data_IF_074899999238
#
_entry.id   IF_074899999238
#
_cell.length_a   1.000
_cell.length_b   1.000
_cell.length_c   1.000
_cell.angle_alpha   90.00
_cell.angle_beta   90.00
_cell.angle_gamma   90.00
#
_symmetry.space_group_name_H-M   'P 1'
#
loop_
_entity.id
_entity.type
_entity.pdbx_description
1 polymer ?
#
# COMPACT_ATOMS: atom_id res chain seq x y z
N UNK A 1 -0.02 60.66 65.33
CA UNK A 1 1.84 61.74 64.78
C UNK A 1 1.77 61.08 63.39
N UNK A 2 1.10 61.79 62.58
CA UNK A 2 1.67 62.43 61.19
C UNK A 2 2.81 62.73 61.53
N UNK A 3 3.94 63.13 60.40
CA UNK A 3 3.32 63.83 58.79
C UNK A 3 4.03 62.58 57.56
N UNK A 4 3.65 62.89 56.77
CA UNK A 4 3.55 62.57 55.54
C UNK A 4 4.51 64.10 54.90
N UNK A 5 4.70 64.06 53.82
CA UNK A 5 4.43 65.11 52.52
C UNK A 5 6.15 64.93 51.67
N UNK A 6 6.09 65.23 50.29
CA UNK A 6 4.98 65.74 48.98
C UNK A 6 5.71 65.26 47.93
N UNK A 7 5.19 64.62 46.85
CA UNK A 7 4.08 65.18 45.74
C UNK A 7 4.83 65.86 44.73
N UNK A 8 4.35 65.22 43.02
CA UNK A 8 4.17 66.16 42.07
C UNK A 8 3.79 65.18 41.02
N UNK A 9 2.61 65.61 40.53
CA UNK A 9 1.93 64.67 39.72
C UNK A 9 2.07 65.74 38.01
N UNK A 10 0.69 65.53 36.82
CA UNK A 10 0.60 64.72 36.27
C UNK A 10 0.46 65.27 34.60
N UNK A 11 0.65 64.41 33.28
CA UNK A 11 -0.61 65.10 32.30
C UNK A 11 -1.13 63.96 31.78
N UNK A 12 -2.09 63.62 31.41
CA UNK A 12 -3.30 63.08 30.23
C UNK A 12 -3.47 64.18 29.10
N UNK A 13 -3.68 63.45 27.76
CA UNK A 13 -4.99 63.55 27.76
C UNK A 13 -5.21 62.85 26.36
N UNK A 14 -6.92 62.10 27.29
CA UNK A 14 -8.14 61.91 26.36
C UNK A 14 -8.41 61.12 25.56
N UNK A 15 -9.13 60.26 24.93
CA UNK A 15 -10.34 59.98 24.04
C UNK A 15 -10.20 60.07 22.29
N UNK A 16 -11.14 58.92 22.01
CA UNK A 16 -11.74 58.65 20.97
C UNK A 16 -11.50 58.96 19.60
N UNK A 17 -11.50 57.79 18.96
CA UNK A 17 -12.36 57.71 17.78
C UNK A 17 -12.03 56.09 17.28
N UNK A 18 -14.12 55.61 17.00
CA UNK A 18 -14.38 54.99 16.15
C UNK A 18 -13.95 54.40 14.67
N UNK A 19 -13.58 53.42 14.17
CA UNK A 19 -14.21 52.95 13.07
C UNK A 19 -13.36 51.44 12.73
N UNK A 20 -14.27 50.21 12.82
CA UNK A 20 -14.34 48.85 12.39
C UNK A 20 -13.64 49.10 10.40
N UNK A 21 -13.02 47.75 10.74
CA UNK A 21 -12.89 47.27 9.18
C UNK A 21 -11.94 46.13 9.30
N UNK A 22 -12.93 44.56 9.20
CA UNK A 22 -12.79 43.39 8.75
C UNK A 22 -11.40 42.74 8.93
N UNK A 23 -11.30 41.44 9.63
CA UNK A 23 -11.10 39.92 9.22
C UNK A 23 -10.01 39.93 7.98
N UNK A 24 -8.53 39.21 8.92
CA UNK A 24 -7.85 38.43 7.42
C UNK A 24 -6.83 37.93 8.35
N UNK A 25 -7.24 36.04 8.47
CA UNK A 25 -6.64 35.12 9.33
C UNK A 25 -5.23 34.91 8.21
N UNK A 26 -4.94 35.37 9.11
CA UNK A 26 -3.05 34.43 8.32
C UNK A 26 -3.17 33.04 8.26
N UNK A 27 -3.47 32.13 7.38
CA UNK A 27 -3.66 30.72 6.95
C UNK A 27 -2.43 30.64 6.35
N UNK A 28 -1.53 29.56 7.22
CA UNK A 28 -0.46 29.13 6.80
C UNK A 28 -0.51 28.09 5.69
N UNK A 29 0.59 28.32 4.62
CA UNK A 29 0.31 27.82 3.56
C UNK A 29 0.53 25.68 3.48
N UNK A 30 -0.17 25.22 4.03
CA UNK A 30 -0.25 23.90 3.61
C UNK A 30 -0.41 23.39 2.39
N UNK A 31 0.74 22.67 2.69
CA UNK A 31 1.18 21.73 1.00
C UNK A 31 -0.20 20.93 0.61
N UNK A 32 -0.96 21.17 -0.99
CA UNK A 32 -1.38 20.23 -1.02
C UNK A 32 -1.03 19.04 -1.24
N UNK A 33 -1.55 17.57 -0.44
CA UNK A 33 -1.00 16.76 -0.90
C UNK A 33 -2.70 16.13 -1.83
N UNK A 34 -1.92 15.19 -2.87
CA UNK A 34 -2.60 15.19 -4.51
C UNK A 34 -3.83 14.37 -3.90
N UNK A 35 -5.06 14.42 -3.39
CA UNK A 35 -6.48 13.63 -2.92
C UNK A 35 -7.36 14.73 -3.70
N UNK A 36 -7.65 14.61 -5.65
CA UNK A 36 -8.51 14.54 -5.76
C UNK A 36 -8.29 14.36 -7.25
N UNK A 37 -8.34 13.55 -8.06
CA UNK A 37 -8.88 13.89 -9.42
C UNK A 37 -9.69 11.64 -9.54
N UNK A 38 -10.74 11.55 -10.11
CA UNK A 38 -11.60 12.02 -10.99
C UNK A 38 -13.00 11.48 -10.91
N UNK A 39 -14.19 12.81 -11.42
CA UNK A 39 -15.02 11.87 -12.23
C UNK A 39 -15.11 11.88 -13.28
N UNK A 40 -16.08 10.75 -13.54
CA UNK A 40 -16.52 10.22 -14.54
C UNK A 40 -16.75 11.20 -15.92
N UNK A 41 -16.35 10.91 -17.21
CA UNK A 41 -16.73 10.74 -18.43
C UNK A 41 -16.30 10.49 -19.88
N UNK A 42 -17.18 8.87 -20.40
CA UNK A 42 -16.77 8.38 -21.45
C UNK A 42 -16.86 9.15 -22.48
N UNK A 43 -16.03 8.54 -23.60
CA UNK A 43 -15.44 8.90 -25.12
C UNK A 43 -16.88 8.00 -25.90
N UNK A 44 -17.59 8.83 -26.83
CA UNK A 44 -18.55 8.75 -28.16
C UNK A 44 -17.60 7.30 -28.46
N UNK A 45 -18.42 6.19 -28.72
CA UNK A 45 -18.75 5.07 -29.43
C UNK A 45 -19.17 5.60 -30.76
N UNK A 46 -19.15 5.72 -32.15
CA UNK A 46 -19.88 5.34 -33.46
C UNK A 46 -20.51 3.89 -33.35
N UNK A 47 -21.54 4.12 -34.14
CA UNK A 47 -22.40 2.85 -34.49
C UNK A 47 -21.65 1.81 -35.68
N UNK A 48 -22.24 0.67 -35.66
CA UNK A 48 -22.96 0.34 -36.92
C UNK A 48 -24.19 -0.73 -36.65
N UNK A 49 -24.95 -0.46 -37.16
CA UNK A 49 -26.48 -1.27 -37.88
C UNK A 49 -26.57 -2.44 -37.80
N UNK A 50 -28.42 -2.42 -37.77
CA UNK A 50 -29.31 -3.29 -37.49
C UNK A 50 -29.46 -4.49 -38.37
N UNK A 51 -29.59 -5.85 -37.88
CA UNK A 51 -30.84 -6.46 -38.87
C UNK A 51 -31.28 -7.80 -38.24
N UNK A 52 -32.56 -7.83 -38.02
CA UNK A 52 -33.32 -9.00 -38.08
C UNK A 52 -33.60 -9.40 -36.54
N UNK A 53 -34.99 -9.29 -36.29
CA UNK A 53 -36.27 -10.48 -35.97
C UNK A 53 -36.06 -10.96 -34.29
N UNK A 54 -36.94 -10.74 -33.55
CA UNK A 54 -37.52 -11.62 -32.34
C UNK A 54 -37.51 -11.52 -31.16
N UNK A 55 -38.82 -11.27 -30.89
CA UNK A 55 -39.71 -10.82 -29.67
C UNK A 55 -39.15 -12.12 -28.46
N UNK A 56 -38.82 -11.81 -27.12
CA UNK A 56 -39.22 -12.89 -26.35
C UNK A 56 -38.84 -12.39 -24.70
N UNK A 57 -39.59 -12.59 -23.76
CA UNK A 57 -39.51 -11.71 -22.75
C UNK A 57 -38.83 -12.05 -21.44
N UNK A 58 -38.59 -10.47 -21.06
CA UNK A 58 -37.93 -10.40 -19.13
C UNK A 58 -38.00 -11.45 -18.70
N UNK A 59 -36.48 -11.21 -17.89
CA UNK A 59 -36.37 -11.09 -16.57
C UNK A 59 -34.62 -11.75 -16.40
N UNK A 60 -33.99 -10.58 -15.84
CA UNK A 60 -33.40 -10.51 -14.44
C UNK A 60 -32.11 -9.40 -14.21
N UNK A 61 -31.97 -8.45 -13.08
CA UNK A 61 -31.12 -8.21 -13.48
C UNK A 61 -29.72 -8.52 -13.09
N UNK A 62 -29.02 -8.62 -13.37
CA UNK A 62 -27.61 -9.59 -13.40
C UNK A 62 -26.84 -8.41 -12.94
N UNK A 63 -26.92 -8.24 -11.36
CA UNK A 63 -25.24 -7.39 -10.58
C UNK A 63 -24.54 -7.66 -11.22
N UNK A 64 -23.67 -6.84 -11.66
CA UNK A 64 -22.24 -7.12 -12.16
C UNK A 64 -21.25 -6.76 -11.21
N UNK A 65 -21.19 -7.80 -10.20
CA UNK A 65 -20.26 -7.34 -9.37
C UNK A 65 -18.38 -6.25 -9.42
N UNK A 66 -18.96 -5.86 -9.05
CA UNK A 66 -17.84 -4.50 -9.14
C UNK A 66 -16.69 -5.36 -8.18
N UNK A 67 -15.74 -5.78 -8.62
CA UNK A 67 -14.69 -5.85 -8.57
C UNK A 67 -13.59 -4.92 -8.18
N UNK A 68 -13.21 -4.12 -7.19
CA UNK A 68 -12.77 -3.59 -7.08
C UNK A 68 -11.44 -3.48 -7.42
N UNK A 69 -10.84 -3.24 -8.72
CA UNK A 69 -8.89 -3.10 -8.54
C UNK A 69 -7.97 -2.87 -7.57
N UNK A 70 -8.59 -3.58 -6.62
CA UNK A 70 -7.11 -2.92 -5.19
C UNK A 70 -5.62 -2.96 -5.94
N UNK A 71 -5.83 -1.80 -5.18
CA UNK A 71 -3.79 -1.38 -5.45
C UNK A 71 -3.06 -2.65 -5.41
N UNK A 72 -2.03 -2.94 -5.86
CA UNK A 72 -0.92 -3.92 -5.56
C UNK A 72 -0.38 -3.30 -3.89
N UNK A 73 -0.05 -4.25 -3.40
CA UNK A 73 0.60 -3.97 -1.83
C UNK A 73 1.73 -3.27 -2.70
N UNK A 74 2.13 -1.93 -1.56
CA UNK A 74 3.01 -1.11 -1.95
C UNK A 74 4.55 -1.71 -2.41
N UNK A 75 4.77 -1.44 -3.42
CA UNK A 75 6.41 -1.45 -4.01
C UNK A 75 6.97 -0.50 -3.51
N UNK A 76 8.23 -1.29 -3.06
CA UNK A 76 9.19 0.35 -2.11
C UNK A 76 9.22 1.18 -3.43
N UNK A 77 8.42 2.18 -3.00
CA UNK A 77 8.59 3.47 -3.69
C UNK A 77 8.96 4.38 -2.23
N UNK A 78 9.82 5.28 -3.28
CA UNK A 78 11.28 6.44 -2.45
C UNK A 78 11.70 6.09 -1.25
N UNK A 79 11.01 5.37 -0.71
CA UNK A 79 12.02 5.09 1.07
C UNK A 79 11.22 5.82 2.41
N UNK A 80 10.01 6.27 1.76
CA UNK A 80 9.11 6.83 2.65
C UNK A 80 7.92 5.92 3.45
N UNK A 81 7.44 4.96 2.64
CA UNK A 81 6.22 4.47 3.10
C UNK A 81 6.44 2.90 3.69
N UNK A 82 6.94 2.80 5.13
CA UNK A 82 7.39 1.77 5.83
C UNK A 82 5.78 0.35 6.15
N UNK A 83 6.05 -0.35 6.29
CA UNK A 83 4.48 -1.11 6.76
C UNK A 83 3.87 -0.80 7.83
N UNK A 84 2.76 -0.01 7.78
CA UNK A 84 2.20 0.27 9.32
C UNK A 84 2.27 -0.71 10.40
N UNK A 85 2.56 -0.09 11.54
CA UNK A 85 2.66 -0.69 12.95
C UNK A 85 0.97 -0.99 13.06
N UNK A 86 0.28 -2.30 13.94
CA UNK A 86 -1.06 -2.42 14.63
C UNK A 86 -0.82 -3.08 15.94
N UNK A 87 -1.71 -2.77 16.76
CA UNK A 87 -1.79 -3.79 17.56
C UNK A 87 -1.52 -4.81 17.86
N UNK A 88 -0.88 -5.78 18.93
CA UNK A 88 -0.30 -6.48 18.97
C UNK A 88 -1.86 -8.08 19.02
N UNK A 89 -3.47 -7.40 19.93
CA UNK A 89 -4.35 -7.91 20.06
C UNK A 89 -3.85 -8.99 21.03
N UNK A 90 -4.72 -9.59 22.06
CA UNK A 90 -4.87 -10.45 23.29
C UNK A 90 -4.13 -11.41 23.26
N UNK A 91 -4.20 -12.02 21.91
CA UNK A 91 -3.40 -13.67 21.38
C UNK A 91 -2.08 -13.96 20.95
N UNK A 92 -1.61 -13.14 21.44
CA UNK A 92 0.41 -13.12 21.23
C UNK A 92 0.71 -14.46 22.22
N UNK A 93 1.86 -15.19 21.98
CA UNK A 93 2.36 -16.07 22.46
C UNK A 93 4.08 -15.94 22.27
N UNK A 94 5.16 -15.43 23.28
CA UNK A 94 6.11 -15.81 22.91
C UNK A 94 6.98 -17.12 23.09
N UNK A 95 7.86 -17.41 22.37
CA UNK A 95 8.44 -18.20 22.27
C UNK A 95 7.86 -19.13 21.37
N UNK A 96 7.60 -18.99 20.04
CA UNK A 96 6.86 -19.79 19.17
C UNK A 96 7.93 -20.54 18.32
N UNK A 97 8.18 -21.85 17.52
CA UNK A 97 8.45 -22.72 17.49
C UNK A 97 9.13 -22.10 16.11
N UNK A 98 10.54 -22.24 16.06
CA UNK A 98 11.26 -22.06 14.62
C UNK A 98 10.44 -23.09 13.33
N UNK A 99 9.27 -22.23 12.36
CA UNK A 99 8.77 -23.24 11.26
C UNK A 99 8.12 -22.25 10.56
N UNK A 100 8.00 -22.80 9.45
CA UNK A 100 7.25 -22.41 8.00
C UNK A 100 6.03 -22.71 7.39
N UNK A 101 5.78 -23.93 8.58
CA UNK A 101 4.45 -24.71 8.28
C UNK A 101 3.79 -24.55 9.56
N UNK A 102 2.79 -23.92 9.55
CA UNK A 102 1.67 -23.92 10.84
C UNK A 102 0.95 -25.49 10.73
N UNK A 103 0.81 -26.09 9.94
CA UNK A 103 0.12 -26.80 9.25
C UNK A 103 0.46 -28.14 9.44
N UNK A 104 -0.29 -29.64 9.72
CA UNK A 104 0.10 -31.10 9.39
C UNK A 104 -0.84 -31.30 8.18
N UNK A 105 -0.06 -32.40 7.81
CA UNK A 105 -1.77 -32.92 6.67
C UNK A 105 -3.03 -33.54 7.29
N UNK A 106 -3.92 -33.36 6.76
CA UNK A 106 -4.97 -33.39 7.11
C UNK A 106 -5.85 -32.00 8.02
N UNK A 107 -4.96 -30.79 8.70
CA UNK A 107 -5.34 -29.94 9.18
C UNK A 107 -6.83 -29.27 8.27
N UNK A 108 -7.93 -29.40 9.24
CA UNK A 108 -9.18 -28.64 8.83
C UNK A 108 -8.72 -26.79 8.34
N UNK A 109 -9.33 -26.93 6.93
CA UNK A 109 -9.46 -25.19 6.63
C UNK A 109 -8.92 -25.24 4.98
N UNK A 110 -9.02 -24.42 4.67
CA UNK A 110 -8.76 -23.87 2.96
C UNK A 110 -7.25 -23.57 3.38
N UNK A 111 -6.59 -24.32 2.51
CA UNK A 111 -5.17 -24.43 2.31
C UNK A 111 -4.41 -22.77 2.11
N UNK A 112 -3.85 -22.25 2.78
CA UNK A 112 -2.89 -20.93 2.12
C UNK A 112 -1.48 -20.97 2.44
N UNK A 113 -0.98 -20.30 1.53
CA UNK A 113 0.56 -19.94 1.48
C UNK A 113 0.60 -18.81 1.14
N UNK A 114 1.28 -18.15 2.00
CA UNK A 114 1.82 -16.50 2.25
C UNK A 114 2.76 -16.58 1.72
N UNK A 115 3.83 -15.53 0.64
CA UNK A 115 4.66 -15.46 0.62
C UNK A 115 5.52 -13.76 0.33
N UNK A 116 6.61 -13.66 0.32
CA UNK A 116 6.57 -12.00 -0.07
C UNK A 116 8.07 -12.08 0.41
N UNK A 117 8.71 -10.83 0.19
CA UNK A 117 10.25 -10.03 0.70
C UNK A 117 10.17 -9.63 2.03
N UNK A 118 10.99 -9.60 2.77
CA UNK A 118 11.35 -8.04 3.45
C UNK A 118 12.64 -6.97 2.80
N UNK A 119 12.15 -5.86 2.58
CA UNK A 119 13.15 -4.45 2.37
C UNK A 119 13.44 -3.69 4.07
N UNK A 120 14.23 -2.90 3.11
CA UNK A 120 14.50 -1.68 4.28
C UNK A 120 14.11 -0.45 3.14
N UNK A 121 14.59 0.37 3.70
CA UNK A 121 14.18 2.01 3.25
C UNK A 121 14.87 1.84 1.88
N UNK A 122 15.73 1.45 1.35
CA UNK A 122 16.49 1.50 -0.07
C UNK A 122 16.07 0.85 -1.05
N UNK A 123 14.68 -0.19 -0.55
CA UNK A 123 14.06 -1.17 -1.53
C UNK A 123 15.40 -2.39 -1.84
N UNK A 124 16.32 -2.74 -0.75
CA UNK A 124 17.09 -3.65 -0.38
C UNK A 124 16.37 -4.40 0.19
N UNK A 125 16.45 -5.95 -0.09
CA UNK A 125 16.27 -6.76 0.91
C UNK A 125 17.23 -7.01 1.72
N UNK A 126 16.13 -7.67 3.29
CA UNK A 126 17.01 -8.01 4.29
C UNK A 126 17.07 -9.39 4.68
N UNK A 127 17.62 -9.59 4.26
CA UNK A 127 18.56 -11.08 5.29
C UNK A 127 18.30 -11.44 6.27
N UNK A 128 17.71 -12.43 6.57
CA UNK A 128 17.37 -13.18 8.55
C UNK A 128 16.48 -11.94 9.08
N UNK A 129 16.01 -11.51 8.56
CA UNK A 129 14.87 -11.13 9.05
C UNK A 129 13.56 -11.91 10.23
N UNK A 130 13.80 -11.38 11.36
CA UNK A 130 13.05 -12.76 11.81
C UNK A 130 11.02 -11.99 11.23
N UNK A 131 10.69 -13.20 10.83
CA UNK A 131 8.96 -12.95 11.15
C UNK A 131 8.17 -13.94 11.94
N UNK A 132 7.56 -13.92 12.97
CA UNK A 132 7.06 -14.37 13.86
C UNK A 132 5.76 -14.47 13.80
N UNK A 133 4.81 -15.23 12.95
CA UNK A 133 3.43 -15.39 12.62
C UNK A 133 2.37 -16.14 13.83
N UNK A 134 1.17 -15.79 14.10
CA UNK A 134 0.31 -15.91 14.44
C UNK A 134 -1.84 -15.87 13.76
N UNK A 135 -2.31 -16.49 14.17
CA UNK A 135 -3.45 -16.59 13.65
C UNK A 135 -4.40 -17.22 14.40
N UNK A 136 -6.06 -17.25 14.10
CA UNK A 136 -6.74 -18.12 14.18
C UNK A 136 -7.00 -19.66 13.43
N UNK A 137 -7.64 -20.41 14.48
CA UNK A 137 -7.47 -21.62 13.28
C UNK A 137 -9.06 -21.46 12.39
N UNK A 138 -9.63 -22.72 11.50
CA UNK A 138 -10.36 -22.12 10.50
C UNK A 138 -11.78 -21.86 11.12
N UNK A 139 -11.95 -21.82 12.70
CA UNK A 139 -13.42 -21.59 13.00
C UNK A 139 -12.67 -20.68 14.31
N UNK A 140 -11.64 -19.35 13.94
CA UNK A 140 -11.85 -18.32 14.64
C UNK A 140 -11.47 -18.46 15.79
N UNK A 141 -10.60 -19.51 16.38
CA UNK A 141 -10.22 -19.85 17.45
C UNK A 141 -7.98 -20.02 17.53
N UNK A 142 -8.16 -18.83 18.55
CA UNK A 142 -6.80 -19.07 19.29
C UNK A 142 -6.23 -19.74 20.16
N UNK A 143 -5.29 -20.39 20.05
CA UNK A 143 -4.51 -21.82 21.11
C UNK A 143 -3.81 -20.80 22.08
N UNK A 144 -4.46 -21.00 23.00
CA UNK A 144 -3.32 -20.54 24.45
C UNK A 144 -3.00 -21.25 24.92
N UNK A 145 -3.47 -22.78 24.78
CA UNK A 145 -2.82 -23.54 25.85
C UNK A 145 -0.95 -24.28 24.95
N UNK A 146 -1.34 -24.64 23.43
CA UNK A 146 -0.06 -25.04 23.03
C UNK A 146 0.27 -23.71 21.83
N UNK A 147 0.94 -24.17 20.92
CA UNK A 147 1.40 -23.36 19.25
C UNK A 147 0.59 -23.59 18.40
N UNK A 148 -0.35 -24.37 18.44
CA UNK A 148 -1.07 -24.55 17.07
C UNK A 148 -1.53 -22.97 16.60
N UNK A 149 -1.08 -22.88 15.06
CA UNK A 149 -1.28 -21.94 14.58
C UNK A 149 -0.22 -21.11 14.72
N UNK A 150 0.91 -20.87 15.66
CA UNK A 150 2.09 -20.11 15.74
C UNK A 150 3.06 -20.70 15.24
N UNK A 151 4.51 -19.96 14.67
CA UNK A 151 5.42 -20.13 14.00
C UNK A 151 6.61 -18.61 13.68
N UNK A 152 7.76 -19.28 14.01
CA UNK A 152 8.65 -17.97 13.55
C UNK A 152 9.51 -18.70 12.73
N UNK A 153 9.66 -17.94 11.63
CA UNK A 153 10.96 -17.62 10.02
C UNK A 153 11.97 -17.27 10.62
N UNK A 154 13.03 -16.94 9.42
CA UNK A 154 13.96 -16.07 8.86
C UNK A 154 13.85 -15.78 7.38
N UNK A 155 13.98 -14.48 7.07
CA UNK A 155 14.28 -14.44 5.65
C UNK A 155 15.53 -15.22 4.79
N UNK A 156 14.95 -15.76 4.06
CA UNK A 156 16.76 -15.79 3.05
C UNK A 156 17.63 -14.92 2.34
N UNK A 157 18.80 -15.16 1.89
CA UNK A 157 19.43 -14.18 1.60
C UNK A 157 19.51 -13.38 0.81
N UNK A 158 17.73 -13.21 -0.06
CA UNK A 158 17.22 -12.61 -0.85
C UNK A 158 16.25 -11.61 -0.59
N UNK A 159 16.13 -11.97 1.03
CA UNK A 159 15.21 -11.40 1.54
C UNK A 159 13.44 -12.15 1.64
N UNK A 160 13.81 -13.29 0.61
CA UNK A 160 12.22 -14.28 0.84
C UNK A 160 11.49 -14.44 2.23
N UNK A 161 10.12 -15.26 2.37
CA UNK A 161 9.42 -15.49 3.16
C UNK A 161 8.48 -16.68 2.52
N UNK A 162 8.63 -17.77 3.25
CA UNK A 162 6.99 -18.04 2.74
C UNK A 162 6.06 -18.97 4.18
N UNK A 163 5.18 -18.88 4.24
CA UNK A 163 4.35 -18.96 5.15
C UNK A 163 3.30 -20.31 4.76
N UNK A 164 3.27 -21.66 5.28
CA UNK A 164 2.22 -22.46 4.73
C UNK A 164 0.92 -23.29 6.48
N UNK A 165 0.27 -22.20 5.91
CA UNK A 165 -1.01 -22.65 6.56
C UNK A 165 -2.34 -22.79 6.51
N UNK A 166 -3.84 -22.22 6.50
CA UNK A 166 -4.82 -22.30 6.39
C UNK A 166 -5.65 -20.53 6.28
N UNK A 167 -6.59 -20.35 5.46
CA UNK A 167 -7.14 -19.00 5.73
C UNK A 167 -8.03 -19.06 7.42
N UNK A 168 -7.91 -18.70 8.13
CA UNK A 168 -8.15 -18.39 9.65
C UNK A 168 -9.45 -17.98 9.89
N UNK A 169 -10.44 -18.47 10.21
CA UNK A 169 -11.68 -18.29 10.68
C UNK A 169 -11.74 -16.80 11.13
N UNK A 170 -12.94 -16.00 10.64
CA UNK A 170 -13.53 -14.62 11.39
C UNK A 170 -13.78 -14.84 13.15
N UNK A 171 -13.23 -14.60 14.00
CA UNK A 171 -12.96 -14.07 15.28
C UNK A 171 -14.05 -12.81 15.64
N UNK A 172 -14.89 -12.84 16.68
CA UNK A 172 -16.13 -11.89 17.32
C UNK A 172 -14.97 -10.73 16.80
N UNK A 173 -15.72 -9.50 16.05
CA UNK A 173 -15.52 -8.05 16.32
C UNK A 173 -14.33 -7.71 14.85
N UNK A 174 -14.25 -8.57 14.38
CA UNK A 174 -12.93 -8.69 13.62
C UNK A 174 -12.86 -8.81 12.02
N UNK A 175 -12.54 -8.13 11.03
CA UNK A 175 -12.19 -9.21 9.62
C UNK A 175 -11.35 -9.88 9.99
N UNK A 176 -11.10 -10.35 8.80
CA UNK A 176 -10.03 -11.76 8.32
C UNK A 176 -8.40 -11.00 8.72
N UNK A 177 -7.68 -12.08 9.42
CA UNK A 177 -6.33 -11.40 9.28
C UNK A 177 -5.13 -12.38 9.93
N UNK A 178 -3.71 -12.07 9.49
CA UNK A 178 -3.16 -13.04 10.05
C UNK A 178 -2.17 -12.04 10.89
N UNK A 179 -2.02 -12.15 12.09
CA UNK A 179 -0.74 -11.33 12.28
C UNK A 179 0.86 -11.77 12.55
N UNK A 180 1.52 -10.56 12.46
CA UNK A 180 2.73 -10.60 12.37
C UNK A 180 3.85 -10.01 13.01
N UNK A 181 4.80 -10.52 13.80
CA UNK A 181 6.29 -9.23 14.54
C UNK A 181 6.86 -9.70 13.11
N UNK A 182 7.62 -8.83 12.34
CA UNK A 182 8.62 -8.16 11.76
C UNK A 182 10.05 -7.71 12.40
N UNK A 183 11.13 -8.24 12.34
CA UNK A 183 12.37 -7.47 12.85
C UNK A 183 13.71 -8.12 11.92
N UNK A 184 14.13 -6.97 11.72
CA UNK A 184 15.29 -6.88 11.14
C UNK A 184 16.96 -7.55 12.21
N UNK A 185 17.54 -8.45 11.84
CA UNK A 185 18.59 -8.56 12.33
C UNK A 185 19.26 -7.41 13.79
N UNK A 186 19.20 -7.35 14.40
CA UNK A 186 19.25 -6.27 15.74
C UNK A 186 18.47 -4.72 15.57
N UNK A 187 17.23 -4.98 15.07
CA UNK A 187 16.67 -3.94 15.02
C UNK A 187 15.14 -3.84 15.82
N UNK A 188 14.48 -2.92 15.56
CA UNK A 188 12.52 -2.78 16.47
C UNK A 188 11.83 -4.15 15.86
N UNK A 189 11.32 -4.32 17.08
CA UNK A 189 9.88 -4.60 16.11
C UNK A 189 8.85 -4.23 15.27
N UNK A 190 8.56 -4.41 14.44
CA UNK A 190 7.46 -3.93 13.87
C UNK A 190 6.22 -5.12 14.60
N UNK A 191 5.00 -4.93 14.98
CA UNK A 191 4.05 -5.31 15.30
C UNK A 191 2.85 -5.14 14.16
N UNK A 192 2.17 -6.14 13.20
CA UNK A 192 1.42 -5.77 12.66
C UNK A 192 0.89 -7.13 11.98
N UNK A 193 -0.53 -6.70 11.11
CA UNK A 193 -1.66 -7.16 10.93
C UNK A 193 -1.94 -7.38 9.61
N UNK A 194 -1.83 -9.21 8.62
CA UNK A 194 -2.39 -8.65 7.48
C UNK A 194 -3.38 -9.08 6.96
N UNK A 195 -4.16 -8.45 6.08
CA UNK A 195 -6.14 -8.63 5.39
C UNK A 195 -5.74 -9.26 4.78
N UNK A 196 -7.34 -9.73 4.35
CA UNK A 196 -7.79 -10.79 2.94
C UNK A 196 -8.32 -9.31 2.21
N UNK A 197 -8.29 -9.92 0.69
CA UNK A 197 -9.22 -9.28 -0.33
C UNK A 197 -10.84 -9.64 0.03
N UNK A 198 -12.05 -8.71 -0.26
CA UNK A 198 -12.92 -8.68 -0.54
C UNK A 198 -13.46 -9.56 0.97
N UNK A 199 -12.72 -9.19 1.93
CA UNK A 199 -13.77 -9.30 3.18
C UNK A 199 -14.96 -8.38 3.77
N UNK A 200 -16.13 -8.91 3.39
CA UNK A 200 -17.25 -7.89 3.94
C UNK A 200 -17.01 -6.94 5.61
N UNK A 201 -16.33 -7.54 6.03
CA UNK A 201 -15.58 -6.97 7.59
C UNK A 201 -14.56 -6.02 7.36
N UNK A 202 -13.62 -6.00 6.11
CA UNK A 202 -13.15 -4.78 5.84
C UNK A 202 -13.80 -3.30 6.15
N UNK A 203 -15.27 -3.73 6.06
CA UNK A 203 -15.90 -2.08 5.62
C UNK A 203 -16.01 -1.82 7.21
N UNK A 204 -16.22 -2.56 8.18
CA UNK A 204 -17.12 -2.27 9.83
C UNK A 204 -15.75 -2.43 10.38
N UNK A 205 -14.27 -3.34 10.04
CA UNK A 205 -13.62 -3.45 11.24
C UNK A 205 -12.41 -1.99 11.26
N UNK A 206 -12.43 -1.15 12.43
CA UNK A 206 -11.70 -0.10 12.26
C UNK A 206 -10.11 -0.34 11.98
N UNK A 207 -9.83 -1.43 12.09
CA UNK A 207 -8.52 -1.52 12.49
C UNK A 207 -7.93 -2.31 10.63
N UNK A 208 -8.93 -2.07 9.83
CA UNK A 208 -8.39 -2.25 8.70
C UNK A 208 -7.72 -1.12 7.84
N UNK A 209 -6.34 -1.67 7.24
CA UNK A 209 -5.88 -0.83 6.60
C UNK A 209 -5.39 -1.45 4.93
N UNK A 210 -6.45 -0.58 4.17
CA UNK A 210 -5.78 -1.31 3.07
C UNK A 210 -4.01 -1.38 2.67
N UNK A 211 -2.93 -0.73 3.02
CA UNK A 211 -2.00 -0.97 2.76
C UNK A 211 -1.52 -2.35 3.92
N UNK A 212 -1.98 -2.71 4.22
CA UNK A 212 -2.12 -3.95 4.73
C UNK A 212 -2.48 -5.51 4.62
N UNK A 213 -2.78 -4.88 2.96
CA UNK A 213 -3.89 -5.97 1.92
C UNK A 213 -2.78 -6.61 1.43
N UNK A 214 -3.16 -8.34 1.73
CA UNK A 214 -2.61 -9.13 0.33
C UNK A 214 -3.24 -9.23 -0.44
N UNK A 215 -2.18 -9.55 -1.48
CA UNK A 215 -2.62 -9.88 -2.72
C UNK A 215 -3.38 -11.54 -2.56
N UNK A 216 -4.14 -11.43 -3.03
CA UNK A 216 -4.73 -13.50 -2.72
C UNK A 216 -5.01 -13.56 -3.78
N UNK A 217 -5.06 -15.31 -4.65
CA UNK A 217 -5.56 -15.68 -5.66
C UNK A 217 -5.56 -17.17 -5.20
N UNK A 218 -6.85 -17.90 -5.63
CA UNK A 218 -7.16 -18.99 -5.97
C UNK A 218 -6.05 -20.07 -6.52
N UNK A 219 -5.55 -21.23 -5.61
CA UNK A 219 -4.71 -22.37 -6.69
C UNK A 219 -4.74 -23.46 -6.10
N UNK A 220 -5.58 -24.44 -7.09
CA UNK A 220 -5.93 -25.61 -7.15
C UNK A 220 -7.60 -25.79 -5.83
N UNK A 221 -7.56 -26.37 -4.78
CA UNK A 221 -8.00 -25.74 -3.42
C UNK A 221 -8.06 -25.53 -2.49
N UNK A 222 -6.76 -24.55 -2.48
CA UNK A 222 -6.35 -23.38 -1.88
C UNK A 222 -6.09 -22.06 -2.00
N UNK A 223 -5.37 -21.54 -1.71
CA UNK A 223 -4.99 -19.89 -1.53
C UNK A 223 -3.48 -19.21 -1.78
N UNK A 224 -2.75 -18.46 -2.82
CA UNK A 224 -2.31 -17.90 -2.54
C UNK A 224 -1.90 -16.68 -2.38
N UNK A 225 -1.25 -16.27 -1.15
CA UNK A 225 -1.51 -14.89 -0.80
C UNK A 225 0.07 -14.35 -1.05
N UNK A 226 0.23 -12.87 -1.20
CA UNK A 226 1.68 -12.17 -1.35
C UNK A 226 1.49 -10.90 -0.87
N UNK A 227 2.58 -10.56 0.07
CA UNK A 227 2.21 -9.29 0.89
C UNK A 227 4.27 -9.00 1.10
N UNK A 228 5.02 -7.77 0.44
CA UNK A 228 6.17 -7.55 1.04
C UNK A 228 6.21 -6.61 2.22
N UNK A 229 6.76 -6.76 3.05
CA UNK A 229 7.18 -6.04 4.44
C UNK A 229 8.83 -4.77 3.85
N UNK A 230 8.01 -3.74 4.32
CA UNK A 230 8.97 -2.17 4.23
C UNK A 230 9.50 -1.95 5.74
N UNK A 231 10.53 -2.17 6.57
CA UNK A 231 10.60 -2.05 7.85
C UNK A 231 11.71 -0.62 7.81
N UNK A 232 11.53 0.30 8.97
CA UNK A 232 11.93 0.73 9.18
C UNK A 232 13.90 0.72 9.36
N UNK A 233 14.29 0.52 8.40
CA UNK A 233 16.23 0.21 8.34
C UNK A 233 16.38 0.96 7.57
N UNK A 234 17.44 2.00 7.71
CA UNK A 234 18.23 2.64 6.88
C UNK A 234 19.18 1.87 6.32
N UNK A 235 19.34 1.52 4.95
CA UNK A 235 20.19 0.88 4.17
C UNK A 235 21.19 2.19 2.94
N UNK A 236 22.44 1.59 2.81
CA UNK A 236 23.53 2.58 1.65
C UNK A 236 22.43 2.16 0.68
N UNK A 237 21.98 3.04 -0.49
CA UNK A 237 22.20 2.47 -1.73
C UNK A 237 23.42 2.04 -2.11
N UNK A 238 22.84 0.56 -3.57
CA UNK A 238 24.03 0.64 -4.24
C UNK A 238 24.42 1.41 -5.00
N UNK A 239 25.64 0.62 -6.09
CA UNK A 239 26.04 1.68 -6.57
C UNK A 239 25.47 1.01 -8.21
N UNK A 240 24.14 0.36 -8.12
CA UNK A 240 23.15 -0.13 -9.62
C UNK A 240 21.60 0.95 -9.10
N UNK A 241 21.78 1.72 -7.85
CA UNK A 241 21.16 2.71 -7.67
C UNK A 241 21.26 3.87 -8.82
N UNK A 242 20.17 4.35 -9.74
CA UNK A 242 20.78 5.62 -10.26
C UNK A 242 20.78 7.09 -9.52
N UNK A 243 21.39 7.58 -8.89
CA UNK A 243 21.69 8.40 -8.26
C UNK A 243 20.74 9.41 -8.59
N UNK A 244 19.76 10.35 -7.25
CA UNK A 244 18.57 10.79 -7.25
C UNK A 244 18.56 12.23 -7.49
N UNK A 245 19.63 12.42 -8.35
CA UNK A 245 19.80 14.03 -8.83
C UNK A 245 19.03 13.79 -10.23
N UNK A 246 17.66 14.53 -10.84
CA UNK A 246 17.30 14.35 -11.72
C UNK A 246 18.10 14.81 -13.00
N UNK A 247 18.77 13.94 -13.74
CA UNK A 247 19.50 14.55 -15.39
C UNK A 247 18.70 15.68 -15.67
N UNK A 248 19.40 16.69 -15.64
CA UNK A 248 19.43 17.95 -16.39
C UNK A 248 19.45 17.37 -18.40
N UNK A 249 18.74 17.52 -18.85
CA UNK A 249 18.25 17.09 -20.22
C UNK A 249 19.35 17.43 -21.45
N UNK A 250 19.78 16.60 -22.66
CA UNK A 250 18.99 16.13 -23.29
C UNK A 250 19.31 14.92 -23.90
N UNK A 251 18.56 14.16 -24.93
CA UNK A 251 17.62 14.44 -26.04
C UNK A 251 16.75 12.89 -26.35
N UNK A 252 15.13 13.50 -26.00
CA UNK A 252 14.45 12.85 -26.44
C UNK A 252 13.97 12.50 -28.18
N UNK A 253 14.34 11.30 -28.32
CA UNK A 253 13.65 11.04 -29.94
C UNK A 253 12.40 10.57 -30.31
N UNK A 254 11.83 10.51 -31.02
CA UNK A 254 10.59 9.95 -31.70
C UNK A 254 10.77 8.51 -31.51
N UNK A 255 9.47 8.02 -30.70
CA UNK A 255 9.55 6.90 -30.70
C UNK A 255 9.34 5.48 -31.97
N UNK A 256 10.34 4.73 -32.20
CA UNK A 256 10.29 3.75 -33.42
C UNK A 256 9.96 2.10 -32.98
N UNK A 257 9.22 1.72 -33.75
CA UNK A 257 9.39 -0.09 -33.47
C UNK A 257 10.70 -0.62 -33.70
N UNK A 258 11.43 -1.39 -33.11
CA UNK A 258 12.66 -2.46 -33.22
C UNK A 258 13.27 -1.39 -32.03
N UNK A 259 13.15 -0.30 -31.16
CA UNK A 259 14.17 0.12 -30.97
C UNK A 259 13.95 -0.06 -29.46
N UNK A 260 15.37 -0.43 -28.94
CA UNK A 260 15.39 -0.85 -27.33
C UNK A 260 15.65 0.41 -26.49
N UNK A 261 14.53 0.42 -25.32
CA UNK A 261 14.46 1.67 -24.32
C UNK A 261 14.55 1.23 -22.70
N UNK A 262 15.37 1.90 -22.38
CA UNK A 262 15.69 1.92 -21.21
C UNK A 262 14.56 2.45 -20.04
N UNK A 263 14.18 2.18 -18.91
CA UNK A 263 13.28 2.73 -17.89
C UNK A 263 13.90 4.06 -17.26
N UNK A 264 13.37 5.33 -17.67
CA UNK A 264 13.55 6.28 -17.78
C UNK A 264 13.18 7.28 -19.53
N UNK A 265 13.66 6.68 -20.16
CA UNK A 265 13.76 7.17 -21.66
C UNK A 265 12.96 8.13 -21.74
N UNK A 266 13.03 9.13 -22.49
CA UNK A 266 11.74 10.04 -22.92
C UNK A 266 12.02 9.85 -24.45
N UNK A 267 10.72 9.72 -25.23
CA UNK A 267 10.39 9.99 -26.71
C UNK A 267 9.48 10.70 -26.71
N UNK A 268 9.29 11.03 -28.08
CA UNK A 268 7.65 11.74 -28.43
C UNK A 268 6.92 10.80 -29.71
N UNK A 269 5.77 10.37 -29.32
CA UNK A 269 4.80 10.06 -30.51
C UNK A 269 3.76 10.69 -30.71
N UNK A 270 3.38 10.94 -31.89
CA UNK A 270 2.21 11.55 -32.17
C UNK A 270 2.56 13.70 -31.65
N UNK A 271 3.40 13.72 -31.66
CA UNK A 271 3.42 14.99 -30.66
C UNK A 271 3.76 15.15 -29.22
N UNK A 272 3.39 14.47 -28.49
CA UNK A 272 3.61 14.00 -27.07
C UNK A 272 4.58 13.41 -26.72
N UNK A 273 5.30 14.01 -25.40
CA UNK A 273 5.94 13.26 -25.05
C UNK A 273 5.55 11.90 -24.23
N UNK A 274 6.78 11.41 -24.09
CA UNK A 274 6.25 9.59 -22.86
C UNK A 274 7.67 9.21 -22.41
N UNK A 275 7.45 8.50 -21.21
CA UNK A 275 8.66 8.66 -20.58
C UNK A 275 8.65 6.81 -20.29
N UNK A 276 9.50 6.40 -20.88
CA UNK A 276 9.73 4.86 -20.37
C UNK A 276 9.24 4.52 -19.08
N UNK A 277 8.68 3.56 -18.33
CA UNK A 277 8.24 2.62 -17.00
C UNK A 277 9.71 1.67 -16.84
N UNK A 278 9.00 0.66 -17.88
CA UNK A 278 10.33 0.00 -18.15
C UNK A 278 11.18 -1.10 -19.48
N UNK A 279 12.07 -1.34 -18.90
CA UNK A 279 13.65 -1.86 -20.08
C UNK A 279 12.27 -2.09 -20.78
N UNK A 280 12.49 -2.29 -22.21
CA UNK A 280 11.91 -3.20 -23.22
C UNK A 280 12.33 -2.93 -24.65
N UNK A 281 12.37 -3.55 -25.93
CA UNK A 281 12.18 -3.56 -27.14
C UNK A 281 11.02 -3.25 -27.76
N UNK A 282 10.60 -2.20 -28.32
CA UNK A 282 9.37 -1.73 -28.70
C UNK A 282 9.22 -2.44 -29.87
N UNK A 283 7.71 -2.57 -30.03
CA UNK A 283 6.73 -3.44 -31.28
C UNK A 283 6.12 -2.51 -31.92
N UNK A 284 6.09 -2.84 -32.99
CA UNK A 284 4.61 -2.07 -33.77
C UNK A 284 3.20 -3.16 -32.84
N UNK A 285 2.45 -2.08 -32.14
CA UNK A 285 1.19 -1.82 -31.48
C UNK A 285 1.64 -1.41 -30.14
N UNK A 286 3.37 -1.35 -30.15
CA UNK A 286 3.55 -1.21 -28.26
C UNK A 286 3.74 0.42 -28.43
N UNK A 287 2.79 1.37 -29.19
CA UNK A 287 3.07 2.74 -29.33
C UNK A 287 2.68 3.20 -27.78
N UNK A 288 3.72 4.11 -27.90
CA UNK A 288 3.69 4.71 -26.00
C UNK A 288 1.78 4.93 -25.48
N UNK A 289 0.73 5.77 -26.54
CA UNK A 289 -0.55 5.77 -25.83
C UNK A 289 -1.61 4.22 -25.69
N UNK A 290 -0.83 3.21 -26.59
CA UNK A 290 -1.28 1.90 -26.37
C UNK A 290 -1.35 1.31 -25.48
N UNK A 291 -0.06 0.94 -24.39
CA UNK A 291 0.71 0.25 -23.52
C UNK A 291 1.28 1.20 -22.05
N UNK A 292 0.05 1.59 -21.53
CA UNK A 292 0.44 2.63 -20.42
C UNK A 292 1.59 1.80 -19.41
N UNK A 293 1.34 0.29 -19.59
CA UNK A 293 2.51 -0.12 -18.50
C UNK A 293 3.70 -0.13 -18.87
N UNK A 294 4.16 0.32 -19.69
CA UNK A 294 5.56 0.52 -20.14
C UNK A 294 5.58 1.96 -20.49
N UNK A 295 4.69 2.81 -21.00
CA UNK A 295 4.98 4.42 -21.17
C UNK A 295 4.39 5.12 -20.49
N UNK A 296 4.78 6.25 -20.00
CA UNK A 296 4.35 7.18 -18.43
C UNK A 296 4.02 8.95 -20.05
N UNK A 297 2.72 9.04 -20.31
CA UNK A 297 2.53 10.64 -20.56
C UNK A 297 3.52 11.75 -20.02
N UNK A 298 4.34 12.23 -20.36
CA UNK A 298 5.19 13.51 -20.04
C UNK A 298 4.04 14.51 -20.23
#
# INVERSE_FOLDING_TARGET
MTPQMDNATPHEPNASDEANTSDAASADPRRISRKGLLKAAIVASAAPLLAGGGVALARDAASSGGGALLAPTPQCDDGDDTTPPQMEGPYFKPNSPRRTSLVASGTPGVPLTVSGYVFGRACRPISGALLDFWQADTNGSYDMAQYAFRGHQFTGADGAFSLTTIVPGLYPGRTRHIHVKAQAPGGRILTTQLYFPNEPRNNTDALFDPELLMNVRSVGNGRQGTFDFVLDVAQTPGPSDPPTQPPTDPPGGTWAPGTSYRAGDRVTYGGVAYRCRQAHQAMTGWEPPNVPALWERG
#
